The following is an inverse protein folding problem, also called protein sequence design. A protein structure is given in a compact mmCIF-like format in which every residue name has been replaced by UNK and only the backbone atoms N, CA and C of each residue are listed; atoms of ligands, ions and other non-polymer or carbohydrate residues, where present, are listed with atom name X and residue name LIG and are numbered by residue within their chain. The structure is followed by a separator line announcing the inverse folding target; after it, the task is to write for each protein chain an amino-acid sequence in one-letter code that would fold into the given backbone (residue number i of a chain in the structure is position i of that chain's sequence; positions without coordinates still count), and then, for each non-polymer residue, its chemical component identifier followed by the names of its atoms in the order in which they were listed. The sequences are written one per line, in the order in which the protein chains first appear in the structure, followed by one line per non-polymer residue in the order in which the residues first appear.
data_IF_542857669009
#
_entry.id   IF_542857669009
#
_cell.length_a   1.000
_cell.length_b   1.000
_cell.length_c   1.000
_cell.angle_alpha   90.00
_cell.angle_beta   90.00
_cell.angle_gamma   90.00
#
_symmetry.space_group_name_H-M   'P 1'
#
loop_
_entity.id
_entity.type
_entity.pdbx_description
1 polymer ?
#
# COMPACT_ATOMS: atom_id res chain seq x y z
N UNK A 1 -5.66 3.35 -9.32
CA UNK A 1 -6.98 4.08 -9.92
C UNK A 1 -6.10 4.93 -11.11
N UNK A 2 -6.75 5.28 -11.95
CA UNK A 2 -7.03 6.17 -12.60
C UNK A 2 -7.12 7.47 -11.72
N UNK A 3 -6.37 8.83 -12.92
CA UNK A 3 -7.30 9.85 -12.13
C UNK A 3 -8.55 10.12 -12.21
N UNK A 4 -9.42 9.65 -12.78
CA UNK A 4 -10.94 9.53 -12.42
C UNK A 4 -11.40 9.03 -11.15
N UNK A 5 -10.31 8.38 -11.04
CA UNK A 5 -10.62 7.46 -9.58
C UNK A 5 -10.83 6.05 -10.11
N UNK A 6 -11.33 5.31 -10.95
CA UNK A 6 -11.30 4.05 -11.71
C UNK A 6 -10.61 3.10 -10.87
N UNK A 7 -10.86 2.07 -9.78
CA UNK A 7 -10.06 1.03 -9.52
C UNK A 7 -9.55 0.08 -10.78
N UNK A 8 -8.15 0.01 -11.04
CA UNK A 8 -7.62 -0.99 -11.94
C UNK A 8 -7.34 -2.49 -11.49
N UNK A 9 -6.28 -2.28 -10.48
CA UNK A 9 -5.68 -3.33 -9.84
C UNK A 9 -5.85 -2.94 -7.72
N UNK A 10 -5.48 -3.85 -7.15
CA UNK A 10 -5.82 -3.50 -5.77
C UNK A 10 -5.87 -5.07 -5.37
N UNK A 11 -5.18 -5.69 -3.89
CA UNK A 11 -5.41 -6.10 -2.68
C UNK A 11 -5.40 -6.22 -1.54
N UNK A 12 -5.67 -7.08 -0.90
CA UNK A 12 -5.66 -6.78 0.81
C UNK A 12 -4.58 -7.27 1.40
N UNK A 13 -4.62 -6.99 2.95
CA UNK A 13 -3.66 -8.13 3.05
C UNK A 13 -4.36 -9.52 3.96
N UNK A 14 -5.72 -9.56 3.67
CA UNK A 14 -6.24 -10.61 3.62
C UNK A 14 -6.59 -11.30 2.44
N UNK A 15 -6.08 -10.77 1.29
CA UNK A 15 -6.48 -11.38 -0.46
C UNK A 15 -5.62 -12.43 -0.53
N UNK A 16 -4.26 -12.14 0.09
CA UNK A 16 -3.28 -13.41 0.24
C UNK A 16 -3.24 -14.88 0.96
N UNK A 17 -3.22 -15.94 1.04
CA UNK A 17 -3.62 -16.99 1.38
C UNK A 17 -2.67 -17.05 2.63
N UNK A 18 -1.13 -16.87 2.76
CA UNK A 18 -0.03 -17.12 3.60
C UNK A 18 -0.58 -15.89 4.73
N UNK A 19 -1.35 -14.75 4.19
CA UNK A 19 -1.59 -14.01 5.74
C UNK A 19 -3.12 -13.78 5.59
N UNK A 20 -3.89 -14.83 5.77
CA UNK A 20 -5.32 -14.77 6.53
C UNK A 20 -4.95 -14.81 8.05
N UNK A 21 -5.87 -14.88 8.94
CA UNK A 21 -6.15 -14.29 10.19
C UNK A 21 -5.39 -13.22 10.85
N UNK A 22 -4.13 -13.95 12.07
CA UNK A 22 -3.81 -13.22 12.66
C UNK A 22 -2.43 -12.84 12.19
N UNK A 23 -2.38 -13.61 11.26
CA UNK A 23 -0.80 -13.01 10.38
C UNK A 23 -0.94 -12.06 9.14
N UNK A 24 -2.21 -11.12 8.94
CA UNK A 24 -2.78 -9.95 8.49
C UNK A 24 -1.82 -8.90 9.62
N UNK A 25 -1.72 -9.05 10.52
CA UNK A 25 -1.30 -8.13 11.25
C UNK A 25 0.76 -8.12 11.70
N UNK A 26 1.18 -9.33 10.61
CA UNK A 26 2.34 -8.85 10.50
C UNK A 26 3.12 -7.71 10.06
N UNK A 27 4.41 -7.39 10.41
CA UNK A 27 5.81 -6.34 9.92
C UNK A 27 5.15 -6.26 8.08
N UNK A 28 5.26 -8.02 7.67
CA UNK A 28 5.51 -8.24 6.38
C UNK A 28 4.87 -8.06 5.60
N UNK A 29 3.52 -8.55 6.41
CA UNK A 29 1.84 -8.91 5.47
C UNK A 29 1.93 -7.09 3.93
N UNK A 30 1.80 -6.38 4.89
CA UNK A 30 1.68 -4.95 4.04
C UNK A 30 2.53 -4.64 2.89
N UNK A 31 3.76 -4.97 3.29
CA UNK A 31 5.15 -4.88 2.84
C UNK A 31 4.24 -6.30 1.44
N UNK A 32 4.14 -7.58 1.62
CA UNK A 32 4.48 -8.56 0.86
C UNK A 32 2.62 -8.50 -0.31
N UNK A 33 1.71 -7.50 0.61
CA UNK A 33 1.11 -7.03 -0.65
C UNK A 33 0.56 -6.36 -1.39
N UNK A 34 1.83 -5.31 -1.18
CA UNK A 34 2.49 -3.92 -2.13
C UNK A 34 3.04 -4.73 -3.20
N UNK A 35 4.37 -5.69 -2.72
CA UNK A 35 4.85 -5.82 -3.91
C UNK A 35 3.87 -7.01 -4.60
N UNK A 36 2.68 -7.80 -4.24
CA UNK A 36 2.02 -8.35 -5.55
C UNK A 36 1.17 -6.88 -6.08
N UNK A 37 0.37 -6.08 -5.70
CA UNK A 37 -0.14 -4.91 -6.22
C UNK A 37 0.97 -4.45 -7.39
N UNK A 38 2.16 -4.27 -6.72
CA UNK A 38 3.24 -3.49 -7.90
C UNK A 38 3.85 -4.56 -8.99
N UNK A 39 3.66 -6.17 -8.97
CA UNK A 39 3.34 -7.15 -9.78
C UNK A 39 2.38 -6.81 -10.86
N UNK A 40 1.08 -6.80 -10.46
CA UNK A 40 0.08 -6.86 -11.18
C UNK A 40 -0.10 -5.39 -11.60
N UNK A 41 0.27 -4.13 -11.14
CA UNK A 41 0.92 -2.83 -12.15
C UNK A 41 1.47 -2.96 -13.21
N UNK A 42 2.63 -4.10 -13.03
CA UNK A 42 3.49 -4.11 -14.26
C UNK A 42 2.47 -4.75 -15.04
N UNK A 43 2.17 -6.08 -15.27
CA UNK A 43 1.27 -7.08 -16.00
C UNK A 43 0.03 -5.94 -16.71
N UNK A 44 -0.37 -5.06 -15.82
CA UNK A 44 -1.45 -4.09 -17.06
C UNK A 44 -0.52 -3.20 -17.62
N UNK A 45 0.62 -2.85 -17.70
CA UNK A 45 1.56 -1.93 -18.47
C UNK A 45 1.68 -0.63 -18.10
N UNK A 46 1.29 -0.06 -16.86
CA UNK A 46 1.97 1.24 -16.06
C UNK A 46 2.62 1.28 -16.35
N UNK A 47 2.91 3.06 -16.62
CA UNK A 47 4.18 3.20 -16.60
C UNK A 47 4.75 4.28 -15.53
N UNK A 48 4.15 5.03 -15.10
CA UNK A 48 4.23 6.44 -14.15
C UNK A 48 2.99 6.16 -13.02
N UNK A 49 3.22 6.09 -11.72
CA UNK A 49 1.93 6.31 -11.02
C UNK A 49 2.59 7.20 -9.69
N UNK A 50 1.19 8.25 -9.31
CA UNK A 50 1.39 8.53 -8.11
C UNK A 50 1.00 8.09 -6.87
N UNK A 51 1.90 8.40 -5.69
CA UNK A 51 1.27 7.29 -4.85
C UNK A 51 0.60 7.96 -4.03
N UNK A 52 -0.58 7.66 -3.75
CA UNK A 52 -1.03 8.33 -2.08
C UNK A 52 -1.36 7.31 -0.74
N UNK A 53 -0.26 7.47 0.45
CA UNK A 53 -0.23 6.80 1.21
C UNK A 53 -1.63 7.24 2.23
N UNK A 54 -2.48 6.65 2.59
CA UNK A 54 -3.46 6.83 3.63
C UNK A 54 -3.34 6.46 5.21
N UNK A 55 -3.69 6.92 5.95
CA UNK A 55 -3.99 6.29 7.56
C UNK A 55 -2.61 6.62 8.29
N UNK A 56 -2.63 6.41 9.52
CA UNK A 56 -1.83 5.99 10.38
C UNK A 56 -1.23 4.66 10.50
N UNK A 57 -0.03 3.84 10.28
CA UNK A 57 0.52 2.67 9.88
C UNK A 57 1.16 2.11 11.39
N UNK A 58 1.12 1.28 11.89
CA UNK A 58 2.11 1.09 13.14
C UNK A 58 3.66 0.68 12.84
N UNK A 59 3.60 0.55 11.40
CA UNK A 59 5.24 -0.23 10.72
C UNK A 59 5.31 1.66 10.17
N UNK A 60 6.03 1.43 9.65
CA UNK A 60 6.94 2.60 9.11
C UNK A 60 6.75 2.83 7.30
N UNK A 61 5.63 3.57 7.19
CA UNK A 61 5.45 4.12 5.37
C UNK A 61 6.44 3.30 4.39
N UNK A 62 7.25 3.70 4.70
CA UNK A 62 8.30 3.55 3.88
C UNK A 62 8.79 2.23 3.32
N UNK A 63 8.59 0.88 3.76
CA UNK A 63 8.62 -0.38 3.87
C UNK A 63 7.84 -0.77 2.94
N UNK A 64 6.15 -0.01 2.64
CA UNK A 64 5.05 -0.22 1.75
C UNK A 64 5.39 0.21 0.43
N UNK A 65 5.72 1.32 0.61
CA UNK A 65 6.48 2.30 -0.72
C UNK A 65 7.62 1.40 -1.53
N UNK A 66 8.46 0.69 -0.58
CA UNK A 66 10.01 0.18 -1.20
C UNK A 66 9.28 -1.07 -1.94
N UNK A 67 8.74 -2.04 -1.33
CA UNK A 67 7.47 -3.34 -1.96
C UNK A 67 6.98 -3.03 -2.70
N UNK A 68 6.48 -2.08 -2.78
CA UNK A 68 5.27 -1.91 -3.72
C UNK A 68 6.76 -1.61 -5.31
N UNK A 69 7.37 -0.76 -5.13
CA UNK A 69 8.43 -0.47 -5.98
C UNK A 69 9.13 -1.71 -6.66
N UNK A 70 9.58 -2.57 -5.65
CA UNK A 70 10.90 -3.66 -5.67
C UNK A 70 9.46 -4.95 -6.61
N UNK A 71 8.28 -4.86 -6.47
CA UNK A 71 7.16 -5.69 -7.13
C UNK A 71 6.99 -5.07 -8.50
N UNK A 72 7.14 -4.03 -8.43
CA UNK A 72 6.92 -3.59 -10.24
C UNK A 72 8.02 -3.40 -11.29
N UNK A 73 9.62 -3.26 -10.36
CA UNK A 73 10.52 -3.23 -11.27
C UNK A 73 10.86 -4.25 -12.00
N UNK A 74 10.53 -5.61 -11.14
CA UNK A 74 10.90 -7.09 -11.20
C UNK A 74 12.32 -7.43 -11.01
N UNK A 75 12.34 -8.55 -11.54
CA UNK A 75 13.91 -8.98 -11.71
C UNK A 75 14.38 -8.34 -12.91
N UNK A 76 15.88 -7.34 -12.94
CA UNK A 76 16.46 -7.38 -14.39
C UNK A 76 16.55 -6.12 -14.78
N UNK A 77 15.41 -5.01 -14.61
CA UNK A 77 15.10 -3.63 -15.10
C UNK A 77 16.10 -2.65 -14.06
N UNK A 78 17.06 -1.79 -14.93
CA UNK A 78 17.58 -0.71 -14.19
C UNK A 78 17.21 0.22 -13.95
N UNK A 79 15.48 0.38 -14.91
CA UNK A 79 14.91 1.61 -14.78
C UNK A 79 14.45 2.29 -14.39
N UNK A 80 14.25 3.79 -14.05
CA UNK A 80 13.69 4.70 -13.11
C UNK A 80 13.06 4.20 -12.64
N UNK A 81 12.45 4.82 -11.03
CA UNK A 81 11.56 4.88 -10.71
C UNK A 81 10.61 5.06 -10.79
N UNK A 82 9.16 3.86 -11.11
CA UNK A 82 7.80 4.60 -11.59
C UNK A 82 7.15 5.38 -11.05
N UNK A 83 7.79 5.88 -9.86
CA UNK A 83 6.88 6.94 -9.02
C UNK A 83 7.28 8.18 -8.85
N UNK A 84 6.28 8.71 -9.16
CA UNK A 84 6.51 10.04 -9.77
C UNK A 84 6.42 11.14 -8.26
N UNK A 85 5.43 10.46 -7.82
CA UNK A 85 5.03 11.71 -6.55
C UNK A 85 4.59 10.61 -4.89
N UNK A 86 5.00 11.10 -3.68
CA UNK A 86 4.56 10.14 -2.95
C UNK A 86 3.52 11.08 -2.15
N UNK A 87 2.10 11.36 -1.74
CA UNK A 87 1.67 11.61 -1.06
C UNK A 87 1.01 11.34 -0.07
N UNK A 88 1.03 11.72 1.20
CA UNK A 88 0.71 11.21 2.24
C UNK A 88 -0.99 12.48 2.62
N UNK A 89 -1.98 10.97 2.52
CA UNK A 89 -3.27 11.52 2.35
C UNK A 89 -4.45 11.18 3.84
N UNK A 90 -3.40 11.44 4.80
CA UNK A 90 -3.81 11.36 6.06
C UNK A 90 -5.21 12.08 6.46
N UNK A 91 -6.16 12.04 6.62
CA UNK A 91 -6.83 13.52 7.15
C UNK A 91 -6.93 12.94 8.82
N UNK A 92 -6.49 14.81 9.05
CA UNK A 92 -6.67 14.68 10.95
C UNK A 92 -8.03 14.73 10.67
N UNK A 93 -8.81 14.91 11.85
CA UNK A 93 -10.05 15.68 11.79
C UNK A 93 -10.11 16.80 12.95
N UNK A 94 -10.58 17.73 12.43
CA UNK A 94 -10.02 19.38 12.93
C UNK A 94 -10.94 19.64 14.16
N UNK A 95 -12.09 18.75 14.43
CA UNK A 95 -12.48 18.76 15.81
C UNK A 95 -14.00 17.41 15.35
N UNK A 96 -13.78 15.99 15.84
CA UNK A 96 -14.33 14.89 14.85
C UNK A 96 -15.16 14.21 16.40
N UNK A 97 -15.67 13.45 15.85
CA UNK A 97 -16.58 12.57 16.52
C UNK A 97 -15.64 12.41 17.56
N UNK A 98 -16.04 11.49 18.70
CA UNK A 98 -15.81 11.07 20.47
C UNK A 98 -15.11 9.49 19.95
N UNK A 99 -14.07 9.63 20.26
CA UNK A 99 -13.20 8.18 20.21
C UNK A 99 -13.66 7.38 21.18
N UNK A 100 -13.66 6.33 20.99
CA UNK A 100 -14.16 4.99 22.11
C UNK A 100 -13.27 5.19 22.98
N UNK A 101 -14.37 4.48 24.29
CA UNK A 101 -13.12 4.39 25.44
C UNK A 101 -12.10 3.21 25.55
N UNK A 102 -11.70 3.78 25.98
CA UNK A 102 -9.99 3.00 26.27
C UNK A 102 -10.52 1.35 26.97
N UNK A 103 -9.63 0.38 25.70
CA UNK A 103 -10.00 -1.10 25.99
C UNK A 103 -9.08 -1.50 27.66
N UNK A 104 -10.44 -1.75 28.62
CA UNK A 104 -9.65 -2.49 29.95
C UNK A 104 -9.57 -3.78 29.60
N UNK A 105 -7.94 -4.10 29.64
CA UNK A 105 -7.19 -5.19 29.29
C UNK A 105 -6.60 -5.67 30.79
#
# INVERSE_FOLDING_TARGET
MDVSGNKKTGASAGCLEDRKGQSRLSRYAAEATAEHVGRSARKMGLRSVVMKVKGVSFFKKKKVILGWREGFRGERVRDQSPIMYIHDVTQLPHNGCRRPKQRRV
#
